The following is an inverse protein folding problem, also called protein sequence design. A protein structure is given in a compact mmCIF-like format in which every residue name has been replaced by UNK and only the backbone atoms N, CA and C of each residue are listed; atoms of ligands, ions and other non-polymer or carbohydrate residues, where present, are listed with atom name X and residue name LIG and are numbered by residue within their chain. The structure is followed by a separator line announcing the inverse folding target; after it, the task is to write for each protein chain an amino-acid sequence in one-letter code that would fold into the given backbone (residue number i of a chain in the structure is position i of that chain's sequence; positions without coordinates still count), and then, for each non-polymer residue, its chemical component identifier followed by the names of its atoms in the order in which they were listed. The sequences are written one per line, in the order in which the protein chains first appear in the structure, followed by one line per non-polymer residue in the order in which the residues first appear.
data_IF_552199657389
#
_entry.id   IF_552199657389
#
_cell.length_a   1.000
_cell.length_b   1.000
_cell.length_c   1.000
_cell.angle_alpha   90.00
_cell.angle_beta   90.00
_cell.angle_gamma   90.00
#
_symmetry.space_group_name_H-M   'P 1'
#
loop_
_entity.id
_entity.type
_entity.pdbx_description
1 polymer ?
#
# COMPACT_ATOMS: atom_id res chain seq x y z
N UNK A 1 16.51 4.33 2.76
CA UNK A 1 15.53 4.65 2.25
C UNK A 1 14.90 3.20 1.90
N UNK A 2 14.09 2.24 2.28
CA UNK A 2 13.02 1.47 1.65
C UNK A 2 12.28 1.61 0.87
N UNK A 3 12.14 0.75 -0.25
CA UNK A 3 11.15 0.63 -1.63
C UNK A 3 10.22 -0.57 -0.96
N UNK A 4 9.13 -0.44 -1.04
CA UNK A 4 7.74 -1.41 -0.91
C UNK A 4 6.76 -1.46 -1.88
N UNK A 5 6.96 -2.72 -2.97
CA UNK A 5 5.89 -2.95 -3.56
C UNK A 5 4.96 -4.65 -2.97
N UNK A 6 3.42 -3.77 -2.73
CA UNK A 6 2.57 -4.48 -2.47
C UNK A 6 1.37 -4.87 -3.27
N UNK A 7 1.24 -6.26 -3.63
CA UNK A 7 0.48 -6.87 -4.92
C UNK A 7 -0.65 -7.19 -4.22
N UNK A 8 -1.91 -7.34 -5.17
CA UNK A 8 -3.31 -7.45 -4.41
C UNK A 8 -3.13 -6.47 -3.29
N UNK A 9 -3.49 -5.11 -2.86
CA UNK A 9 -2.95 -3.84 -2.36
C UNK A 9 -4.50 -4.05 -1.61
N UNK A 10 -5.30 -4.52 -2.57
CA UNK A 10 -6.75 -3.89 -1.46
C UNK A 10 -7.42 -4.90 -0.80
N UNK A 11 -6.56 -6.28 -0.06
CA UNK A 11 -6.81 -6.76 1.09
C UNK A 11 -6.79 -5.71 2.49
N UNK A 12 -7.56 -6.05 3.36
CA UNK A 12 -7.21 -5.96 4.60
C UNK A 12 -5.99 -5.63 5.63
N UNK A 13 -5.11 -7.11 5.06
CA UNK A 13 -3.63 -7.34 5.03
C UNK A 13 -2.85 -6.02 4.83
N UNK A 14 -2.98 -6.37 3.43
CA UNK A 14 -2.31 -5.19 2.13
C UNK A 14 -1.85 -4.19 3.17
N UNK A 15 -3.43 -3.04 3.15
CA UNK A 15 -3.69 -2.35 3.63
C UNK A 15 -2.83 -1.69 5.01
N UNK A 16 -3.35 -2.78 5.85
CA UNK A 16 -2.66 -2.90 6.89
C UNK A 16 -1.63 -2.82 7.05
N UNK A 17 -0.45 -4.06 6.49
CA UNK A 17 0.88 -3.41 5.98
C UNK A 17 1.16 -2.40 5.66
N UNK A 18 0.87 -2.03 4.42
CA UNK A 18 1.41 -0.21 3.76
C UNK A 18 1.42 0.42 4.83
N UNK A 19 0.22 0.56 5.76
CA UNK A 19 0.50 1.59 6.83
C UNK A 19 1.31 1.81 7.57
N UNK A 20 1.79 0.33 8.14
CA UNK A 20 3.26 0.04 8.99
C UNK A 20 4.32 0.48 8.37
N UNK A 21 4.66 0.19 7.29
CA UNK A 21 5.62 0.60 6.33
C UNK A 21 5.76 1.98 6.23
N UNK A 22 4.36 2.84 5.75
CA UNK A 22 4.41 4.42 5.09
C UNK A 22 4.75 4.78 6.59
N UNK A 23 4.68 4.51 7.74
CA UNK A 23 5.05 4.96 9.25
C UNK A 23 6.86 4.86 9.93
N UNK A 24 7.26 3.81 8.79
CA UNK A 24 8.58 3.43 8.96
C UNK A 24 9.27 4.48 7.81
N UNK A 25 8.57 5.38 7.03
CA UNK A 25 9.02 6.25 6.18
C UNK A 25 9.59 5.66 4.83
N UNK A 26 9.19 4.15 4.61
CA UNK A 26 9.19 3.62 3.37
C UNK A 26 7.92 4.03 2.01
N UNK A 27 8.97 4.66 0.79
CA UNK A 27 8.65 4.68 -0.57
C UNK A 27 7.53 3.60 -0.70
N UNK A 28 6.12 3.23 -1.22
CA UNK A 28 5.78 2.40 -1.05
C UNK A 28 5.00 2.57 -2.59
N UNK A 29 5.16 1.20 -3.28
CA UNK A 29 3.84 1.40 -4.76
C UNK A 29 2.87 0.16 -4.57
N UNK A 30 1.37 0.32 -4.61
CA UNK A 30 -0.01 -0.19 -4.78
C UNK A 30 -0.22 -1.09 -5.78
N UNK A 31 -0.23 -2.37 -5.87
CA UNK A 31 -0.72 -2.81 -7.28
C UNK A 31 -1.94 -3.87 -7.03
N UNK A 32 -2.67 -3.34 -8.09
CA UNK A 32 -4.24 -4.24 -7.81
C UNK A 32 -4.97 -3.87 -9.20
N UNK A 33 -6.35 -3.87 -9.23
CA UNK A 33 -7.15 -4.12 -10.44
C UNK A 33 -8.12 -3.04 -9.60
N UNK A 34 -8.29 -2.49 -8.50
CA UNK A 34 -10.05 -1.79 -8.03
C UNK A 34 -8.81 -0.36 -8.13
N UNK A 35 -8.21 0.77 -9.38
CA UNK A 35 -8.00 2.16 -9.03
C UNK A 35 -7.97 2.94 -8.21
N UNK A 36 -9.97 3.21 -7.33
CA UNK A 36 -10.54 3.69 -6.64
C UNK A 36 -10.04 3.08 -5.28
N UNK A 37 -10.07 2.10 -5.37
CA UNK A 37 -9.62 1.48 -3.74
C UNK A 37 -8.01 1.54 -3.23
N UNK A 38 -7.36 1.47 -4.73
CA UNK A 38 -5.76 2.01 -4.22
C UNK A 38 -5.28 3.24 -3.89
N UNK A 39 -5.93 4.19 -4.63
CA UNK A 39 -6.58 5.72 -4.45
C UNK A 39 -6.87 6.12 -2.59
N UNK A 40 -7.87 4.96 -2.45
CA UNK A 40 -8.49 5.77 -0.88
C UNK A 40 -7.44 4.95 0.12
N UNK A 41 -6.34 3.95 -0.29
CA UNK A 41 -5.20 3.69 0.45
C UNK A 41 -4.56 4.25 0.51
N UNK A 42 -4.01 5.23 -0.35
CA UNK A 42 -2.77 5.83 -0.85
C UNK A 42 -2.93 7.01 -0.16
N UNK A 43 -4.16 7.36 0.23
CA UNK A 43 -4.70 8.75 1.07
C UNK A 43 -4.29 8.64 2.16
#
# INVERSE_FOLDING_TARGET
MQRVLIIGATSAIAEATARRYAARGAAIHLLGRQATRLETIAA
#
